data_IF_925137424232
#
_entry.id   IF_925137424232
#
_cell.length_a   1.000
_cell.length_b   1.000
_cell.length_c   1.000
_cell.angle_alpha   90.00
_cell.angle_beta   90.00
_cell.angle_gamma   90.00
#
_symmetry.space_group_name_H-M   'P 1'
#
loop_
_entity.id
_entity.type
_entity.pdbx_description
1 polymer ?
#
# COMPACT_ATOMS: atom_id res chain seq x y z
N UNK A 1 -1.65 45.64 -39.04
CA UNK A 1 -0.52 46.34 -38.60
C UNK A 1 0.38 44.94 -37.98
N UNK A 2 0.96 44.39 -39.06
CA UNK A 2 2.32 44.39 -39.18
C UNK A 2 3.22 44.47 -38.44
N UNK A 3 4.16 42.91 -38.13
CA UNK A 3 5.57 43.06 -38.48
C UNK A 3 5.99 42.64 -36.71
N UNK A 4 7.08 41.86 -36.74
CA UNK A 4 8.15 41.64 -37.60
C UNK A 4 8.91 39.86 -37.21
N UNK A 5 9.45 39.26 -37.92
CA UNK A 5 10.42 37.97 -37.59
C UNK A 5 11.90 38.73 -37.25
N UNK A 6 12.49 37.78 -36.76
CA UNK A 6 14.18 38.24 -36.67
C UNK A 6 14.41 36.40 -36.39
N UNK A 7 15.27 35.65 -36.96
CA UNK A 7 15.62 34.51 -37.44
C UNK A 7 17.35 35.39 -36.97
N UNK A 8 17.57 34.56 -36.29
CA UNK A 8 19.63 34.61 -36.06
C UNK A 8 20.06 32.95 -36.30
N UNK A 9 20.22 32.78 -37.68
CA UNK A 9 21.26 31.83 -37.80
C UNK A 9 22.36 32.29 -37.59
N UNK A 10 23.16 31.12 -36.75
CA UNK A 10 24.90 31.71 -36.84
C UNK A 10 25.75 30.20 -37.23
N UNK A 11 26.10 29.65 -38.25
CA UNK A 11 26.88 28.76 -38.30
C UNK A 11 28.48 28.83 -37.86
N UNK A 12 29.33 27.93 -36.95
CA UNK A 12 30.56 27.45 -37.12
C UNK A 12 31.31 26.51 -36.63
N UNK A 13 31.35 25.50 -37.73
CA UNK A 13 32.49 25.22 -38.61
C UNK A 13 33.53 24.42 -37.50
N UNK A 14 33.50 23.17 -37.53
CA UNK A 14 34.84 22.37 -37.74
C UNK A 14 36.16 22.31 -36.84
N UNK A 15 36.38 21.34 -36.22
CA UNK A 15 37.33 21.17 -36.35
C UNK A 15 37.79 20.02 -36.01
N UNK A 16 38.25 18.93 -36.63
CA UNK A 16 38.70 17.44 -36.16
C UNK A 16 39.95 17.10 -35.49
N UNK A 17 40.26 16.45 -34.56
CA UNK A 17 41.43 15.82 -33.90
C UNK A 17 40.82 14.42 -33.71
N UNK A 18 41.55 13.30 -34.62
CA UNK A 18 42.00 11.69 -34.36
C UNK A 18 41.98 12.01 -33.02
N UNK A 19 42.38 10.43 -32.37
CA UNK A 19 42.80 9.52 -31.14
C UNK A 19 42.73 8.16 -30.91
N UNK A 20 43.02 7.62 -31.62
CA UNK A 20 42.65 6.01 -31.42
C UNK A 20 43.43 5.61 -29.92
N UNK A 21 42.69 4.93 -29.27
CA UNK A 21 43.32 3.94 -28.34
C UNK A 21 42.33 3.15 -27.85
N UNK A 22 42.64 1.44 -28.22
CA UNK A 22 42.10 0.42 -28.36
C UNK A 22 42.14 -0.07 -27.07
N UNK A 23 41.07 0.27 -26.03
CA UNK A 23 41.24 -0.91 -24.87
C UNK A 23 39.95 -1.75 -24.77
N UNK A 24 40.51 -2.77 -24.75
CA UNK A 24 39.84 -3.83 -24.60
C UNK A 24 38.03 -3.91 -23.99
N UNK A 25 37.72 -4.72 -24.05
CA UNK A 25 36.39 -5.03 -24.00
C UNK A 25 36.22 -6.06 -22.94
N UNK A 26 35.97 -6.10 -21.39
CA UNK A 26 35.34 -6.54 -20.47
C UNK A 26 34.08 -5.99 -20.52
N UNK A 27 32.93 -7.11 -21.42
CA UNK A 27 31.74 -7.61 -21.11
C UNK A 27 31.22 -7.61 -19.87
N UNK A 28 29.95 -6.42 -19.45
CA UNK A 28 29.90 -6.78 -18.05
C UNK A 28 29.23 -7.92 -17.85
N UNK A 29 29.20 -8.83 -17.37
CA UNK A 29 28.33 -9.90 -16.94
C UNK A 29 27.48 -9.23 -15.85
N UNK A 30 26.40 -9.45 -16.78
CA UNK A 30 24.89 -8.98 -16.30
C UNK A 30 24.72 -9.81 -15.17
N UNK A 31 25.19 -9.64 -14.14
CA UNK A 31 24.69 -9.81 -12.39
C UNK A 31 23.32 -9.59 -12.36
N UNK A 32 22.46 -10.46 -12.52
CA UNK A 32 21.01 -10.05 -12.27
C UNK A 32 21.14 -9.82 -11.03
N UNK A 33 21.22 -8.85 -10.10
CA UNK A 33 21.56 -8.83 -8.87
C UNK A 33 19.10 -8.85 -8.34
N UNK A 34 18.97 -10.00 -8.18
CA UNK A 34 18.15 -10.10 -7.31
C UNK A 34 17.94 -9.03 -6.21
N UNK A 35 17.06 -7.84 -6.50
CA UNK A 35 17.07 -6.70 -5.69
C UNK A 35 15.81 -7.58 -4.60
N UNK A 36 16.98 -8.23 -3.43
CA UNK A 36 16.68 -8.20 -2.31
C UNK A 36 15.61 -7.17 -1.43
N UNK A 37 14.37 -7.35 -1.93
CA UNK A 37 13.08 -6.34 -1.41
C UNK A 37 13.48 -5.61 -0.36
N UNK A 38 13.77 -4.35 0.01
CA UNK A 38 13.75 -3.57 0.91
C UNK A 38 12.26 -3.58 1.50
N UNK A 39 12.72 -4.05 2.95
CA UNK A 39 11.84 -4.59 3.92
C UNK A 39 10.06 -3.49 3.90
N UNK A 40 9.15 -3.85 3.38
CA UNK A 40 8.30 -3.39 3.20
C UNK A 40 7.49 -3.18 4.73
N UNK A 41 8.23 -2.64 5.61
CA UNK A 41 8.13 -2.64 6.49
C UNK A 41 8.61 -1.21 7.22
N UNK A 42 7.76 0.04 7.34
CA UNK A 42 8.19 1.31 7.75
C UNK A 42 7.30 1.58 9.30
N UNK A 43 8.63 1.52 10.63
CA UNK A 43 7.90 1.54 12.00
C UNK A 43 7.46 0.69 12.24
N UNK A 44 7.51 -0.06 11.65
CA UNK A 44 6.80 -1.63 12.12
C UNK A 44 5.21 -2.01 11.32
N UNK A 45 5.26 -1.24 10.70
CA UNK A 45 3.95 -1.06 9.69
C UNK A 45 3.98 -1.63 8.09
N UNK A 46 3.60 -2.74 8.08
CA UNK A 46 3.67 -3.18 6.50
C UNK A 46 3.08 -2.30 5.73
N UNK A 47 4.08 -1.57 4.83
CA UNK A 47 3.52 -0.65 3.59
C UNK A 47 3.54 -1.58 2.01
N UNK A 48 4.20 -3.09 1.33
CA UNK A 48 3.89 -3.33 0.74
C UNK A 48 2.78 -4.09 -0.03
N UNK A 49 3.43 -4.40 -1.24
CA UNK A 49 1.97 -4.68 -2.08
C UNK A 49 1.68 -6.10 -2.37
N UNK A 50 2.69 -7.09 -2.13
CA UNK A 50 2.78 -8.24 -2.36
C UNK A 50 1.34 -9.35 -1.40
N UNK A 51 0.59 -8.63 -0.51
CA UNK A 51 -0.43 -9.45 0.08
C UNK A 51 -1.81 -8.19 -0.33
N UNK A 52 -1.96 -7.18 -0.99
CA UNK A 52 -2.97 -6.38 -1.09
C UNK A 52 -3.63 -7.01 -2.39
N UNK A 53 -4.66 -7.50 -1.86
CA UNK A 53 -6.18 -7.57 -2.82
C UNK A 53 -6.45 -6.16 -2.87
N UNK A 54 -7.67 -6.38 -3.53
CA UNK A 54 -8.16 -5.41 -4.39
C UNK A 54 -9.76 -5.41 -3.86
N UNK A 55 -10.54 -4.10 -3.36
CA UNK A 55 -12.01 -4.17 -3.14
C UNK A 55 -12.45 -3.71 -4.82
N UNK A 56 -11.77 -2.92 -5.08
CA UNK A 56 -12.25 -2.61 -7.25
C UNK A 56 -10.69 -2.80 -7.19
N UNK A 57 -11.07 -2.42 -8.32
CA UNK A 57 -10.33 -2.26 -9.65
C UNK A 57 -9.25 -0.57 -9.21
N UNK A 58 -7.50 -0.52 -8.43
CA UNK A 58 -7.22 0.12 -7.91
C UNK A 58 -7.72 1.06 -6.11
N UNK A 59 -8.58 0.20 -6.05
CA UNK A 59 -8.83 0.06 -4.75
C UNK A 59 -8.66 -1.03 -3.90
N UNK A 60 -7.39 -0.61 -2.77
CA UNK A 60 -6.36 -1.45 -2.25
C UNK A 60 -7.91 -1.94 -0.89
N UNK A 61 -8.02 -3.24 -0.72
CA UNK A 61 -8.61 -3.76 0.17
C UNK A 61 -8.70 -3.90 1.57
N UNK A 62 -7.24 -3.79 2.29
CA UNK A 62 -6.48 -3.46 3.42
C UNK A 62 -5.94 -2.70 3.62
N UNK A 63 -5.99 -2.46 5.13
CA UNK A 63 -4.84 -1.19 5.76
C UNK A 63 -4.04 -2.11 6.84
N UNK A 64 -2.92 -1.59 7.00
CA UNK A 64 -1.90 -2.29 8.22
C UNK A 64 -1.80 -1.70 9.20
N UNK A 65 -1.20 -1.79 10.68
CA UNK A 65 -0.92 -1.73 12.11
C UNK A 65 0.07 -2.07 12.70
N UNK A 66 0.88 -1.02 13.20
CA UNK A 66 1.45 -0.81 14.09
C UNK A 66 1.64 -2.74 15.36
N UNK A 67 2.40 -2.73 15.63
CA UNK A 67 2.87 -3.59 16.94
C UNK A 67 1.69 -3.05 17.66
N UNK A 68 0.69 -4.02 18.50
CA UNK A 68 -0.11 -3.72 19.92
C UNK A 68 -1.36 -2.19 19.55
N UNK A 69 -1.60 -2.14 18.40
CA UNK A 69 -1.70 -0.66 17.87
C UNK A 69 -3.59 -0.84 16.90
N UNK A 70 -4.11 0.01 17.52
CA UNK A 70 -4.95 0.25 16.42
C UNK A 70 -5.41 1.30 15.67
N UNK A 71 -4.31 2.32 15.76
CA UNK A 71 -4.12 3.51 15.24
C UNK A 71 -3.95 3.50 13.86
N UNK A 72 -4.84 4.12 12.96
CA UNK A 72 -4.49 4.43 11.90
C UNK A 72 -3.36 5.58 11.05
N UNK A 73 -2.30 4.56 10.45
CA UNK A 73 -1.22 5.93 9.81
C UNK A 73 -1.63 6.31 9.14
N UNK A 74 -0.98 7.44 8.63
CA UNK A 74 -0.94 8.04 7.37
C UNK A 74 -0.82 7.03 6.16
N UNK A 75 -0.19 5.85 5.47
CA UNK A 75 -0.89 4.99 4.55
C UNK A 75 -2.23 4.60 4.62
N UNK A 76 -2.42 3.95 5.69
CA UNK A 76 -3.74 3.45 6.30
C UNK A 76 -5.15 4.66 5.61
N UNK A 77 -4.98 6.02 6.30
CA UNK A 77 -6.07 6.13 5.79
C UNK A 77 -6.18 7.08 4.40
N UNK A 78 -4.80 7.35 3.67
CA UNK A 78 -4.88 7.05 2.39
C UNK A 78 -5.40 5.92 1.66
N UNK A 79 -5.28 4.78 2.42
CA UNK A 79 -6.15 3.60 1.29
C UNK A 79 -7.98 3.73 1.74
N UNK A 80 -8.05 4.26 2.94
CA UNK A 80 -9.20 4.33 3.18
C UNK A 80 -10.29 5.52 2.69
N UNK A 81 -9.12 6.54 2.58
CA UNK A 81 -9.52 7.45 1.40
C UNK A 81 -10.19 7.08 0.18
N UNK A 82 -9.42 6.39 -0.36
CA UNK A 82 -9.67 5.74 -2.02
C UNK A 82 -10.73 4.84 -1.57
N UNK A 83 -10.87 3.82 -0.88
CA UNK A 83 -12.59 3.37 -0.20
C UNK A 83 -13.56 3.74 0.06
N UNK A 84 -13.28 5.15 0.57
CA UNK A 84 -14.41 5.80 0.78
C UNK A 84 -15.04 6.45 -0.44
N UNK A 85 -14.14 7.13 -1.39
CA UNK A 85 -14.95 7.57 -2.51
C UNK A 85 -15.18 6.74 -3.39
N UNK A 86 -14.82 5.00 -3.51
CA UNK A 86 -14.97 4.33 -4.23
C UNK A 86 -16.79 3.83 -3.48
N UNK A 87 -16.89 3.72 -2.62
CA UNK A 87 -18.01 3.44 -1.45
C UNK A 87 -19.17 4.29 -1.98
N UNK A 88 -18.88 5.63 -2.24
CA UNK A 88 -20.03 6.60 -2.15
C UNK A 88 -20.44 7.03 -3.79
N UNK A 89 -19.53 6.13 -5.01
CA UNK A 89 -20.01 6.08 -6.35
C UNK A 89 -20.50 4.96 -6.22
N UNK A 90 -20.55 3.84 -5.31
CA UNK A 90 -21.07 2.70 -5.65
C UNK A 90 -22.28 2.44 -4.20
N UNK A 91 -23.42 3.20 -3.93
CA UNK A 91 -23.99 3.37 -2.53
C UNK A 91 -24.37 1.95 -2.37
N UNK A 92 -25.10 1.19 -3.52
CA UNK A 92 -25.54 0.02 -2.86
C UNK A 92 -24.77 -1.08 -2.18
N UNK A 93 -23.69 -0.96 -2.48
CA UNK A 93 -22.43 -1.64 -1.47
C UNK A 93 -22.18 -1.65 -0.30
N UNK A 94 -22.78 -2.55 0.31
CA UNK A 94 -22.34 -2.35 1.63
C UNK A 94 -20.68 -3.70 1.88
N UNK A 95 -20.26 -3.55 3.41
CA UNK A 95 -18.65 -4.21 3.62
C UNK A 95 -18.81 -4.79 4.81
N UNK A 96 -18.43 -5.71 4.93
CA UNK A 96 -17.37 -6.21 6.53
C UNK A 96 -16.25 -5.53 6.05
N UNK A 97 -16.04 -4.94 7.50
CA UNK A 97 -14.64 -4.76 8.06
C UNK A 97 -14.26 -5.93 8.67
N UNK A 98 -12.94 -6.55 8.36
CA UNK A 98 -12.47 -7.90 9.36
C UNK A 98 -11.14 -7.30 10.11
N UNK A 99 -11.18 -7.47 10.97
CA UNK A 99 -9.82 -7.35 11.91
C UNK A 99 -9.32 -8.62 12.45
N UNK A 100 -7.87 -8.28 12.48
CA UNK A 100 -6.93 -9.11 12.71
C UNK A 100 -5.76 -9.06 13.27
N UNK A 101 -5.23 -9.89 13.98
CA UNK A 101 -4.23 -10.00 14.81
C UNK A 101 -2.39 -10.63 14.25
N UNK A 102 -1.55 -10.22 14.84
CA UNK A 102 -0.28 -11.77 14.89
C UNK A 102 -0.70 -12.50 15.74
N UNK A 103 0.35 -13.48 15.74
CA UNK A 103 0.44 -14.44 16.68
C UNK A 103 0.34 -14.52 18.18
N UNK A 104 1.08 -13.45 18.76
CA UNK A 104 1.89 -12.84 19.86
C UNK A 104 0.28 -12.50 21.06
N UNK A 105 0.48 -13.07 21.94
CA UNK A 105 -0.66 -12.58 23.19
C UNK A 105 -1.51 -13.64 23.15
N UNK A 106 -2.61 -13.59 23.80
CA UNK A 106 -3.73 -14.54 24.19
C UNK A 106 -4.90 -14.43 23.17
N UNK A 107 -5.50 -15.25 22.67
CA UNK A 107 -6.44 -15.41 22.12
C UNK A 107 -7.81 -14.37 21.92
N UNK A 108 -7.89 -14.09 23.52
CA UNK A 108 -8.93 -13.19 23.84
C UNK A 108 -8.36 -11.69 23.45
N UNK A 109 -7.45 -11.88 23.91
CA UNK A 109 -6.55 -10.13 23.70
C UNK A 109 -6.11 -10.07 22.15
N UNK A 110 -6.19 -10.72 21.81
CA UNK A 110 -5.97 -10.63 19.90
C UNK A 110 -7.83 -10.39 19.35
N UNK A 111 -8.39 -10.82 19.99
CA UNK A 111 -9.99 -10.93 19.34
C UNK A 111 -10.37 -9.25 19.11
N UNK A 112 -9.92 -8.98 20.99
CA UNK A 112 -10.23 -7.75 21.30
C UNK A 112 -9.42 -6.87 20.61
N UNK A 113 -8.25 -6.53 20.05
CA UNK A 113 -7.48 -5.96 19.53
C UNK A 113 -7.88 -5.95 17.62
N UNK A 114 -8.32 -7.44 17.01
CA UNK A 114 -8.86 -6.98 15.81
C UNK A 114 -10.30 -6.76 15.88
N UNK A 115 -10.99 -6.26 16.84
CA UNK A 115 -12.34 -5.36 16.78
C UNK A 115 -11.76 -3.83 17.07
N UNK A 116 -11.18 -3.67 18.00
CA UNK A 116 -10.35 -2.08 17.84
C UNK A 116 -9.97 -1.84 16.52
N UNK A 117 -9.34 -2.59 15.45
CA UNK A 117 -8.99 -2.63 14.80
C UNK A 117 -10.08 -2.25 13.42
N UNK A 118 -11.07 -3.11 13.27
CA UNK A 118 -11.88 -2.88 12.47
C UNK A 118 -13.11 -1.79 12.72
N UNK A 119 -13.17 -1.50 14.10
CA UNK A 119 -13.69 -0.24 14.81
C UNK A 119 -12.96 0.80 14.02
N UNK A 120 -11.75 1.26 14.22
CA UNK A 120 -10.98 2.20 13.50
C UNK A 120 -10.97 2.36 12.07
N UNK A 121 -10.86 1.27 10.99
CA UNK A 121 -11.84 1.33 10.00
C UNK A 121 -13.21 2.11 9.96
N UNK A 122 -13.89 1.55 10.16
CA UNK A 122 -15.07 1.85 10.13
C UNK A 122 -15.71 3.49 10.81
N UNK A 123 -15.08 3.45 11.92
CA UNK A 123 -15.38 5.06 12.53
C UNK A 123 -14.50 6.39 11.28
N UNK A 124 -13.40 5.60 10.80
CA UNK A 124 -13.16 6.43 9.75
C UNK A 124 -13.97 6.88 8.44
N UNK A 125 -14.29 5.61 7.96
CA UNK A 125 -15.13 5.61 6.48
C UNK A 125 -16.29 5.88 6.81
N UNK A 126 -16.70 6.31 8.09
CA UNK A 126 -18.29 7.37 8.69
C UNK A 126 -17.93 8.48 8.58
N UNK A 127 -16.81 9.13 9.29
CA UNK A 127 -16.21 9.96 9.33
C UNK A 127 -15.56 11.02 7.88
N UNK A 128 -15.39 10.10 6.66
CA UNK A 128 -15.35 10.28 5.61
C UNK A 128 -16.93 10.30 5.17
N UNK A 129 -18.18 9.99 5.74
CA UNK A 129 -19.70 10.44 5.30
C UNK A 129 -20.03 8.78 4.51
N UNK A 130 -19.30 7.58 4.97
CA UNK A 130 -20.29 6.32 4.42
C UNK A 130 -21.41 6.03 5.42
N UNK A 131 -22.43 5.65 5.46
CA UNK A 131 -23.30 5.17 6.22
C UNK A 131 -23.10 3.96 7.09
N UNK A 132 -23.65 4.35 8.47
CA UNK A 132 -23.07 3.25 9.74
C UNK A 132 -23.79 1.90 9.46
N UNK A 133 -24.86 1.95 8.50
CA UNK A 133 -25.76 0.46 8.32
C UNK A 133 -25.16 0.18 6.95
N UNK A 134 -23.82 0.45 6.26
CA UNK A 134 -23.47 -0.20 5.08
C UNK A 134 -21.66 -1.01 5.79
N UNK A 135 -21.84 -0.65 7.11
CA UNK A 135 -20.37 -1.39 7.63
C UNK A 135 -20.93 -2.12 8.59
N UNK A 136 -20.28 -3.11 8.14
CA UNK A 136 -20.30 -3.80 9.88
C UNK A 136 -18.68 -4.71 10.08
N UNK A 137 -18.55 -4.43 11.27
CA UNK A 137 -17.09 -5.44 11.90
C UNK A 137 -17.47 -6.66 11.85
N UNK A 138 -16.10 -7.72 11.98
CA UNK A 138 -15.69 -9.09 12.13
C UNK A 138 -14.40 -8.77 12.95
N UNK A 139 -14.32 -9.41 14.17
CA UNK A 139 -12.88 -9.50 14.50
C UNK A 139 -12.59 -11.44 14.34
N UNK A 140 -11.65 -11.75 13.63
CA UNK A 140 -10.69 -12.96 13.81
C UNK A 140 -9.49 -12.81 14.60
N UNK A 141 -9.10 -11.73 15.39
CA UNK A 141 -8.31 -11.82 16.09
C UNK A 141 -6.67 -12.66 15.49
N UNK A 142 -6.18 -13.20 15.82
CA UNK A 142 -5.30 -14.34 15.36
C UNK A 142 -5.24 -15.36 14.46
N UNK A 143 -6.59 -16.11 14.62
CA UNK A 143 -6.87 -17.05 14.05
C UNK A 143 -7.44 -17.08 12.89
N UNK A 144 -7.26 -16.11 11.73
CA UNK A 144 -6.56 -16.43 9.90
C UNK A 144 -5.46 -15.37 9.95
N UNK A 145 -4.38 -15.93 9.87
CA UNK A 145 -3.05 -15.37 9.79
C UNK A 145 -3.27 -15.03 7.87
N UNK A 146 -2.58 -14.63 7.60
CA UNK A 146 -2.30 -14.09 6.06
C UNK A 146 -0.81 -15.61 5.40
N UNK A 147 0.28 -14.99 6.70
CA UNK A 147 1.14 -15.72 6.89
C UNK A 147 1.58 -16.56 8.19
N UNK A 148 1.86 -17.59 8.06
CA UNK A 148 2.02 -18.58 9.04
C UNK A 148 3.28 -18.05 9.21
N UNK A 149 4.53 -18.07 8.95
CA UNK A 149 5.39 -18.08 9.76
C UNK A 149 5.56 -17.45 10.64
N UNK A 150 6.36 -17.07 11.67
CA UNK A 150 6.80 -16.69 12.46
C UNK A 150 8.29 -15.84 12.72
N UNK A 151 7.73 -14.55 12.09
CA UNK A 151 8.94 -13.57 11.87
C UNK A 151 8.21 -12.02 11.87
N UNK A 152 9.32 -11.22 12.21
CA UNK A 152 8.72 -9.35 11.97
C UNK A 152 7.88 -9.36 10.24
N UNK A 153 8.37 -9.64 9.71
CA UNK A 153 7.47 -9.25 8.15
C UNK A 153 6.65 -9.46 8.02
N UNK A 154 6.62 -11.10 8.48
CA UNK A 154 5.04 -11.89 8.94
C UNK A 154 3.88 -11.72 9.95
N UNK A 155 4.56 -11.26 11.20
CA UNK A 155 3.98 -10.42 12.24
C UNK A 155 3.07 -9.43 11.57
N UNK A 156 4.07 -8.44 10.68
CA UNK A 156 3.51 -6.93 10.38
C UNK A 156 2.06 -6.95 9.04
N UNK A 157 2.18 -8.14 8.20
CA UNK A 157 1.48 -8.81 7.60
C UNK A 157 -0.19 -8.68 8.11
N UNK A 158 0.17 -10.05 8.98
CA UNK A 158 -1.11 -10.05 10.24
C UNK A 158 -1.61 -9.11 10.68
N UNK A 159 -1.30 -8.17 11.03
CA UNK A 159 -1.60 -6.76 11.53
C UNK A 159 -2.41 -6.18 10.85
N UNK A 160 -3.70 -6.43 10.47
CA UNK A 160 -4.46 -5.65 9.58
C UNK A 160 -5.89 -5.21 9.78
N UNK A 161 -6.16 -4.91 9.10
CA UNK A 161 -8.07 -4.82 8.52
C UNK A 161 -8.05 -5.11 7.29
N UNK A 162 -9.10 -6.17 7.12
CA UNK A 162 -9.96 -6.08 5.31
C UNK A 162 -11.22 -5.41 5.27
N UNK A 163 -11.43 -5.10 4.30
CA UNK A 163 -12.82 -4.62 3.76
C UNK A 163 -13.19 -5.32 2.41
N UNK A 164 -14.30 -6.08 2.97
CA UNK A 164 -14.82 -7.44 2.14
C UNK A 164 -16.18 -7.15 1.16
N UNK A 165 -16.60 -7.09 0.65
CA UNK A 165 -17.60 -6.75 0.27
C UNK A 165 -18.99 -7.76 0.66
N UNK A 166 -19.92 -8.01 1.13
CA UNK A 166 -20.99 -8.48 1.36
C UNK A 166 -22.25 -8.50 0.50
N UNK A 167 -22.43 -7.90 -0.70
CA UNK A 167 -23.13 -8.42 -1.63
C UNK A 167 -22.58 -7.87 -3.14
#
# INVERSE_FOLDING_TARGET
MTQSIKKFSNLFAIMLLTSFLAACATAPTETSSSSASQSDVVGGIYVGTDTVEMLAIDVPDRVFFAYDSYSLAASAQATLNKQAKWLKANPSVAIAVEGHADERGTREYNLALGDRRASSVKDYLMSQGISSNRISNISYGKERPVKSVSNDTAWAQNRRSVSVRTN
#
